data_IF_254376289562
#
_entry.id   IF_254376289562
#
_cell.length_a   1.000
_cell.length_b   1.000
_cell.length_c   1.000
_cell.angle_alpha   90.00
_cell.angle_beta   90.00
_cell.angle_gamma   90.00
#
_symmetry.space_group_name_H-M   'P 1'
#
loop_
_entity.id
_entity.type
_entity.pdbx_description
1 polymer ?
#
# COMPACT_ATOMS: atom_id res chain seq x y z
N UNK A 1 -20.33 5.03 9.99
CA UNK A 1 -19.79 5.24 8.74
C UNK A 1 -20.67 5.87 7.36
N UNK A 2 -21.70 5.93 7.25
CA UNK A 2 -22.74 6.96 6.45
C UNK A 2 -22.58 8.31 6.32
N UNK A 3 -22.76 9.15 7.72
CA UNK A 3 -22.78 10.65 8.08
C UNK A 3 -21.21 11.10 7.05
N UNK A 4 -20.43 10.86 7.37
CA UNK A 4 -18.92 10.54 6.17
C UNK A 4 -19.04 10.52 5.00
N UNK A 5 -19.96 9.87 4.43
CA UNK A 5 -19.72 9.30 3.08
C UNK A 5 -20.80 9.89 2.20
N UNK A 6 -22.19 10.83 3.35
CA UNK A 6 -23.02 11.54 2.84
C UNK A 6 -22.63 12.68 2.48
N UNK A 7 -21.69 13.30 3.13
CA UNK A 7 -21.01 15.36 3.80
C UNK A 7 -19.92 14.77 2.34
N UNK A 8 -19.29 13.73 1.88
CA UNK A 8 -18.41 13.57 0.72
C UNK A 8 -19.26 13.75 -0.38
N UNK A 9 -20.25 13.53 -0.29
CA UNK A 9 -21.45 13.38 -2.29
C UNK A 9 -21.99 14.35 -2.02
N UNK A 10 -22.24 15.47 -0.88
CA UNK A 10 -22.90 16.89 -1.21
C UNK A 10 -21.90 17.55 -1.76
N UNK A 11 -20.11 17.46 -1.48
CA UNK A 11 -19.18 18.25 -1.28
C UNK A 11 -18.95 18.13 -2.85
N UNK A 12 -18.94 16.71 -3.36
CA UNK A 12 -18.52 16.63 -4.45
C UNK A 12 -19.19 16.93 -5.70
N UNK A 13 -20.77 17.45 -5.46
CA UNK A 13 -21.64 17.93 -6.11
C UNK A 13 -21.57 19.40 -5.95
N UNK A 14 -21.55 19.82 -5.17
CA UNK A 14 -20.95 21.39 -4.79
C UNK A 14 -20.23 21.69 -5.83
N UNK A 15 -18.61 21.13 -5.86
CA UNK A 15 -17.53 20.95 -6.75
C UNK A 15 -17.93 20.31 -8.32
N UNK A 16 -18.57 20.02 -8.47
CA UNK A 16 -18.97 19.43 -10.19
C UNK A 16 -18.47 18.60 -10.22
N UNK A 17 -17.98 17.77 -9.72
CA UNK A 17 -16.65 16.68 -9.53
C UNK A 17 -17.22 14.98 -9.82
N UNK A 18 -16.97 14.02 -10.70
CA UNK A 18 -17.36 13.29 -10.92
C UNK A 18 -15.77 12.29 -10.40
N UNK A 19 -16.00 10.85 -9.17
CA UNK A 19 -15.00 10.34 -8.65
C UNK A 19 -15.20 8.77 -9.81
N UNK A 20 -14.77 8.05 -10.57
CA UNK A 20 -14.75 6.89 -11.41
C UNK A 20 -13.71 5.96 -10.82
N UNK A 21 -14.62 4.65 -9.95
CA UNK A 21 -13.13 3.99 -9.84
C UNK A 21 -13.30 2.96 -11.08
N UNK A 22 -11.98 2.35 -11.58
CA UNK A 22 -11.78 1.84 -12.93
C UNK A 22 -11.28 0.94 -12.01
N UNK A 23 -12.44 -0.32 -12.71
CA UNK A 23 -12.51 -1.75 -12.17
C UNK A 23 -11.87 -1.98 -13.18
N UNK A 24 -11.03 -3.31 -13.63
CA UNK A 24 -10.49 -4.58 -14.61
C UNK A 24 -11.35 -5.98 -14.00
N UNK A 25 -11.80 -6.35 -12.90
CA UNK A 25 -12.18 -7.74 -12.60
C UNK A 25 -13.64 -7.42 -12.53
N UNK A 26 -14.26 -8.44 -13.70
CA UNK A 26 -15.31 -9.13 -14.11
C UNK A 26 -15.94 -9.00 -15.49
N UNK A 27 -16.74 -10.08 -15.78
CA UNK A 27 -16.94 -10.25 -17.24
C UNK A 27 -17.66 -8.86 -17.46
N UNK A 28 -18.14 -8.03 -17.06
CA UNK A 28 -18.89 -6.60 -17.97
C UNK A 28 -18.16 -4.98 -16.86
N UNK A 29 -16.87 -5.65 -16.63
CA UNK A 29 -16.34 -4.35 -15.46
C UNK A 29 -15.94 -3.04 -16.65
N UNK A 30 -15.33 -3.63 -17.42
CA UNK A 30 -15.42 -2.48 -19.09
C UNK A 30 -16.67 -1.40 -19.13
N UNK A 31 -17.84 -2.41 -19.51
CA UNK A 31 -18.73 -1.78 -19.44
C UNK A 31 -19.82 -0.86 -18.44
N UNK A 32 -19.56 -1.13 -17.23
CA UNK A 32 -19.86 -0.41 -15.88
C UNK A 32 -19.32 0.51 -16.12
N UNK A 33 -18.09 0.80 -16.27
CA UNK A 33 -16.52 1.73 -16.46
C UNK A 33 -17.51 2.99 -17.24
N UNK A 34 -17.63 1.87 -18.23
CA UNK A 34 -17.83 3.47 -19.48
C UNK A 34 -19.04 3.66 -19.72
N UNK A 35 -20.40 3.09 -19.15
CA UNK A 35 -21.82 3.48 -18.63
C UNK A 35 -21.60 4.95 -17.62
N UNK A 36 -20.44 4.55 -16.65
CA UNK A 36 -20.16 5.79 -15.51
C UNK A 36 -19.76 6.54 -15.99
N UNK A 37 -18.66 6.65 -16.89
CA UNK A 37 -18.02 7.82 -17.73
C UNK A 37 -18.95 8.51 -18.65
N UNK A 38 -19.60 8.03 -19.57
CA UNK A 38 -20.64 8.39 -20.40
C UNK A 38 -21.46 9.30 -19.31
N UNK A 39 -22.37 8.69 -18.57
CA UNK A 39 -22.93 9.61 -17.51
C UNK A 39 -22.28 11.03 -16.74
N UNK A 40 -21.26 10.64 -16.57
CA UNK A 40 -20.21 11.81 -16.08
C UNK A 40 -20.03 13.00 -17.23
N UNK A 41 -20.01 12.61 -18.62
CA UNK A 41 -19.86 13.37 -19.49
C UNK A 41 -20.92 13.96 -19.76
N UNK A 42 -22.35 13.40 -20.25
CA UNK A 42 -23.68 13.35 -20.12
C UNK A 42 -23.88 14.94 -19.15
N UNK A 43 -23.52 14.91 -17.83
CA UNK A 43 -23.98 15.80 -16.37
C UNK A 43 -23.04 16.81 -16.72
N UNK A 44 -21.97 17.24 -17.37
CA UNK A 44 -21.00 18.08 -17.60
C UNK A 44 -20.83 18.74 -16.30
N UNK A 45 -19.69 17.64 -15.64
CA UNK A 45 -19.24 17.59 -14.87
C UNK A 45 -17.70 18.43 -15.14
N UNK A 46 -17.50 19.07 -14.05
CA UNK A 46 -16.21 20.45 -14.13
C UNK A 46 -14.96 19.16 -14.02
N UNK A 47 -15.17 18.03 -12.92
CA UNK A 47 -13.60 17.49 -13.09
C UNK A 47 -14.39 16.03 -13.06
N UNK A 48 -13.87 14.83 -14.09
CA UNK A 48 -13.87 13.41 -13.60
C UNK A 48 -12.58 13.43 -13.23
N UNK A 49 -12.28 12.07 -12.01
CA UNK A 49 -11.52 11.60 -11.46
C UNK A 49 -11.37 10.32 -11.25
N UNK A 50 -10.69 9.61 -12.34
CA UNK A 50 -10.08 8.54 -12.41
C UNK A 50 -9.43 7.42 -11.14
N UNK A 51 -9.91 7.16 -10.58
CA UNK A 51 -9.39 6.18 -9.76
C UNK A 51 -8.74 4.68 -9.78
N UNK A 52 -7.79 4.39 -9.91
CA UNK A 52 -7.26 2.61 -10.09
C UNK A 52 -7.27 1.94 -8.94
N UNK A 53 -8.48 1.61 -8.41
CA UNK A 53 -8.28 0.97 -7.48
C UNK A 53 -7.17 -0.17 -7.12
N UNK A 54 -6.80 -0.85 -7.92
CA UNK A 54 -5.70 -2.23 -7.97
C UNK A 54 -4.59 -1.27 -7.73
N UNK A 55 -4.07 -0.24 -8.14
CA UNK A 55 -3.14 0.49 -7.79
C UNK A 55 -2.87 0.74 -6.15
N UNK A 56 -3.87 1.46 -5.51
CA UNK A 56 -3.98 2.12 -4.27
C UNK A 56 -3.87 0.30 -3.28
N UNK A 57 -4.42 -0.44 -3.80
CA UNK A 57 -4.68 -1.96 -3.37
C UNK A 57 -3.19 -2.70 -2.98
N UNK A 58 -2.51 -2.68 -4.36
CA UNK A 58 -1.05 -3.38 -4.54
C UNK A 58 -0.05 -2.19 -3.81
N UNK A 59 -0.09 -0.94 -3.62
CA UNK A 59 0.88 -0.12 -3.34
C UNK A 59 0.65 0.28 -1.30
N UNK A 60 -0.78 -0.57 -1.21
CA UNK A 60 -0.96 -0.97 0.44
C UNK A 60 -0.18 -1.89 0.98
N UNK A 61 -0.12 -3.25 0.20
CA UNK A 61 0.37 -4.44 0.34
C UNK A 61 1.75 -4.09 0.29
N UNK A 62 2.06 -3.76 -0.85
CA UNK A 62 4.07 -3.71 -0.49
C UNK A 62 3.99 -2.79 0.53
N UNK A 63 3.86 -1.95 1.03
CA UNK A 63 3.94 -0.88 2.42
C UNK A 63 4.09 -1.85 3.34
N UNK A 64 2.54 -2.55 3.81
CA UNK A 64 2.59 -3.30 4.34
C UNK A 64 3.69 -4.88 4.85
N UNK A 65 3.99 -5.08 3.30
CA UNK A 65 5.58 -6.28 3.48
C UNK A 65 7.27 -5.50 4.00
N UNK A 66 7.08 -4.45 3.23
CA UNK A 66 8.38 -3.67 3.26
C UNK A 66 8.17 -3.02 5.19
N UNK A 67 6.91 -2.57 5.60
CA UNK A 67 6.70 -2.63 7.14
C UNK A 67 7.03 -3.85 8.08
N UNK A 68 6.67 -4.50 7.36
CA UNK A 68 7.03 -5.87 8.51
C UNK A 68 9.02 -6.69 8.28
N UNK A 69 9.33 -6.21 6.90
CA UNK A 69 10.70 -6.63 6.59
C UNK A 69 11.40 -5.42 7.66
N UNK A 70 10.86 -4.53 7.18
CA UNK A 70 11.85 -3.29 8.24
C UNK A 70 12.24 -3.58 9.33
N UNK A 71 10.87 -3.28 10.76
CA UNK A 71 10.69 -3.76 11.87
C UNK A 71 11.11 -5.25 12.50
N UNK A 72 10.85 -6.38 11.48
CA UNK A 72 11.75 -7.53 11.24
C UNK A 72 12.98 -7.41 11.22
N UNK A 73 13.90 -6.91 10.93
CA UNK A 73 15.44 -6.21 10.49
C UNK A 73 15.73 -5.51 12.01
N UNK A 74 15.10 -4.55 12.45
CA UNK A 74 15.78 -3.73 13.44
C UNK A 74 15.32 -4.84 15.08
N UNK A 75 14.10 -5.69 14.85
CA UNK A 75 14.11 -6.58 15.90
C UNK A 75 15.34 -7.51 16.32
N UNK A 76 15.66 -8.46 14.63
CA UNK A 76 16.66 -9.58 14.74
C UNK A 76 17.87 -8.68 15.03
N UNK A 77 18.06 -7.27 14.58
CA UNK A 77 19.77 -6.97 15.07
C UNK A 77 19.76 -6.10 16.43
N UNK A 78 18.47 -5.73 16.93
CA UNK A 78 18.96 -5.84 18.65
C UNK A 78 19.03 -7.37 19.42
N UNK A 79 17.98 -7.94 19.07
CA UNK A 79 18.17 -9.71 19.28
C UNK A 79 19.64 -10.09 19.16
N UNK A 80 20.39 -9.62 18.32
CA UNK A 80 21.58 -10.70 17.87
C UNK A 80 22.64 -9.87 18.99
N UNK A 81 22.42 -7.96 19.26
CA UNK A 81 23.16 -7.31 20.07
C UNK A 81 23.16 -7.76 21.69
N UNK A 82 21.73 -8.36 21.60
CA UNK A 82 21.34 -8.41 23.46
C UNK A 82 21.84 -10.01 23.35
N UNK A 83 21.53 -10.64 22.94
CA UNK A 83 22.34 -12.07 22.69
C UNK A 83 23.87 -12.46 22.78
N UNK A 84 24.46 -11.66 21.74
CA UNK A 84 25.65 -11.69 21.93
C UNK A 84 26.00 -11.26 23.31
N UNK A 85 25.49 -10.13 24.08
CA UNK A 85 25.76 -9.27 25.69
C UNK A 85 25.28 -10.26 26.38
N UNK A 86 24.23 -11.00 26.58
CA UNK A 86 23.81 -11.86 27.85
C UNK A 86 24.86 -13.17 27.66
N UNK A 87 24.92 -14.22 26.28
CA UNK A 87 25.64 -15.20 26.44
C UNK A 87 26.88 -15.01 25.32
N UNK A 88 27.74 -14.38 25.17
CA UNK A 88 28.99 -14.35 24.22
C UNK A 88 29.12 -15.93 23.98
N UNK A 89 29.28 -16.74 24.90
CA UNK A 89 29.68 -18.33 24.52
C UNK A 89 28.57 -18.72 23.42
N UNK A 90 27.56 -18.25 23.05
CA UNK A 90 26.27 -18.82 22.18
C UNK A 90 26.43 -18.10 20.78
N UNK A 91 27.26 -17.80 20.39
CA UNK A 91 27.62 -17.21 18.88
C UNK A 91 26.77 -17.90 17.77
N UNK A 92 26.12 -19.13 18.07
CA UNK A 92 25.15 -20.03 16.70
C UNK A 92 23.93 -19.48 17.04
N UNK A 93 23.68 -18.65 18.18
CA UNK A 93 22.26 -17.57 17.96
C UNK A 93 22.55 -16.37 17.31
N UNK A 94 23.66 -15.69 17.86
CA UNK A 94 23.28 -14.20 17.46
C UNK A 94 23.85 -14.35 16.00
N UNK A 95 24.48 -15.06 15.38
CA UNK A 95 24.78 -15.04 13.95
C UNK A 95 23.57 -15.26 12.73
N UNK A 96 22.68 -16.29 12.96
CA UNK A 96 21.62 -16.24 12.06
C UNK A 96 20.81 -15.20 12.63
N UNK A 97 20.38 -14.48 13.54
CA UNK A 97 19.75 -13.35 13.89
C UNK A 97 20.24 -12.09 13.05
N UNK A 98 21.55 -11.63 13.49
CA UNK A 98 22.46 -10.95 12.53
C UNK A 98 22.03 -10.89 10.98
N UNK A 99 22.03 -11.99 10.29
CA UNK A 99 21.99 -12.58 9.37
C UNK A 99 20.30 -12.13 8.56
N UNK A 100 19.21 -12.55 9.59
CA UNK A 100 18.36 -11.99 9.32
C UNK A 100 18.13 -10.51 9.30
N UNK A 101 18.43 -10.07 10.33
CA UNK A 101 18.53 -8.25 10.24
C UNK A 101 18.63 -7.72 8.67
N UNK A 102 20.23 -8.09 8.38
CA UNK A 102 20.74 -7.59 7.60
C UNK A 102 19.75 -8.30 5.89
N UNK A 103 19.75 -9.38 5.72
CA UNK A 103 19.09 -9.88 4.74
C UNK A 103 17.44 -9.14 4.76
N UNK A 104 16.87 -9.21 5.63
CA UNK A 104 15.28 -8.23 5.72
C UNK A 104 16.06 -6.16 5.29
N UNK A 105 16.42 -6.19 5.97
CA UNK A 105 17.11 -4.66 5.73
C UNK A 105 17.42 -4.42 3.76
N UNK A 106 18.35 -5.63 3.48
CA UNK A 106 18.58 -5.64 2.14
C UNK A 106 17.83 -5.69 1.28
N UNK A 107 16.37 -6.51 1.39
CA UNK A 107 15.46 -6.27 0.86
C UNK A 107 14.44 -5.63 0.84
N UNK A 108 14.29 -5.05 2.02
CA UNK A 108 13.90 -3.44 2.23
C UNK A 108 14.18 -2.62 1.42
N UNK A 109 15.56 -2.48 1.28
CA UNK A 109 16.35 -1.43 0.79
C UNK A 109 16.24 -1.20 -0.89
N UNK A 110 16.37 -2.67 -0.98
CA UNK A 110 16.04 -2.66 -2.50
C UNK A 110 14.47 -2.65 -3.42
N UNK A 111 13.73 -3.49 -2.50
CA UNK A 111 12.47 -3.14 -2.88
C UNK A 111 11.85 -2.03 -2.55
N UNK A 112 12.26 -0.93 -2.16
CA UNK A 112 12.01 0.98 -1.86
C UNK A 112 12.45 1.53 -3.37
N UNK A 113 13.53 0.76 -3.46
CA UNK A 113 14.63 1.55 -5.02
C UNK A 113 13.74 1.32 -5.94
N UNK A 114 13.18 0.00 -6.11
CA UNK A 114 12.61 -0.48 -7.62
C UNK A 114 11.05 -0.21 -7.55
N UNK A 115 10.60 0.64 -6.35
CA UNK A 115 9.34 0.87 -6.29
C UNK A 115 8.75 1.87 -7.18
N UNK A 116 7.76 2.14 -8.53
CA UNK A 116 7.47 2.63 -9.58
C UNK A 116 6.74 3.77 -8.94
N UNK A 117 6.90 4.36 -7.28
CA UNK A 117 5.71 5.47 -6.96
C UNK A 117 6.78 6.74 -7.70
#
# INVERSE_FOLDING_TARGET
MDEYESTDREMLNYMNLAIIREIYDGENAHEVFENELERALETKCSCIVIEPTKLGEETARWISVGNCLHKTAVLAGFGSMLSNFAWPDKMYISFPLSGISFFCAGVYAVSWQSDPC
#
